data_IF_072760268654
#
_entry.id   IF_072760268654
#
_cell.length_a   1.000
_cell.length_b   1.000
_cell.length_c   1.000
_cell.angle_alpha   90.00
_cell.angle_beta   90.00
_cell.angle_gamma   90.00
#
_symmetry.space_group_name_H-M   'P 1'
#
loop_
_entity.id
_entity.type
_entity.pdbx_description
1 polymer ?
#
# COMPACT_ATOMS: atom_id res chain seq x y z
N UNK A 1 7.06 28.29 -5.55
CA UNK A 1 6.02 26.64 -5.00
C UNK A 1 6.95 25.35 -5.25
N UNK A 2 8.53 24.93 -5.85
CA UNK A 2 9.21 24.03 -6.39
C UNK A 2 9.84 23.63 -4.96
N UNK A 3 10.36 24.54 -3.77
CA UNK A 3 11.46 24.40 -2.75
C UNK A 3 10.93 23.67 -2.14
N UNK A 4 9.27 23.15 -1.72
CA UNK A 4 9.35 22.79 -0.84
C UNK A 4 9.21 20.92 -0.96
N UNK A 5 8.92 20.38 -2.49
CA UNK A 5 9.23 19.22 -3.11
C UNK A 5 10.63 18.39 -3.05
N UNK A 6 11.58 19.58 -3.68
CA UNK A 6 12.60 19.50 -3.06
C UNK A 6 13.57 19.27 -2.08
N UNK A 7 12.81 20.04 -1.00
CA UNK A 7 13.32 20.12 0.22
C UNK A 7 12.72 18.12 0.59
N UNK A 8 11.32 18.42 0.36
CA UNK A 8 11.14 16.97 0.77
C UNK A 8 11.52 15.47 0.03
N UNK A 9 12.64 15.57 -0.88
CA UNK A 9 12.67 15.32 -1.94
C UNK A 9 14.19 14.48 -1.05
N UNK A 10 14.58 15.61 -0.61
CA UNK A 10 16.08 15.88 0.11
C UNK A 10 15.31 14.92 1.41
N UNK A 11 15.01 14.99 2.39
CA UNK A 11 14.01 14.68 3.48
C UNK A 11 14.23 12.77 3.36
N UNK A 12 13.74 12.63 2.18
CA UNK A 12 13.31 11.42 1.63
C UNK A 12 14.77 10.64 1.16
N UNK A 13 15.23 11.32 0.87
CA UNK A 13 16.94 10.59 0.53
C UNK A 13 17.30 10.41 1.56
N UNK A 14 17.62 11.39 2.78
CA UNK A 14 18.11 11.32 3.62
C UNK A 14 17.77 10.01 4.39
N UNK A 15 16.35 9.48 4.96
CA UNK A 15 15.67 8.56 5.46
C UNK A 15 15.93 7.25 5.01
N UNK A 16 16.19 7.24 3.55
CA UNK A 16 16.30 5.85 2.55
C UNK A 16 17.74 5.58 3.05
N UNK A 17 18.49 6.82 2.79
CA UNK A 17 20.14 6.31 3.31
C UNK A 17 20.27 5.42 5.02
N UNK A 18 20.13 6.44 5.74
CA UNK A 18 19.73 5.81 7.11
C UNK A 18 18.75 4.61 7.33
N UNK A 19 18.02 3.81 6.55
CA UNK A 19 17.40 2.68 6.89
C UNK A 19 18.40 1.89 5.82
N UNK A 20 18.59 2.50 4.70
CA UNK A 20 19.62 1.33 4.28
C UNK A 20 20.85 0.91 5.28
N UNK A 21 21.85 1.87 5.93
CA UNK A 21 22.65 2.15 6.95
C UNK A 21 22.69 1.28 7.99
N UNK A 22 21.14 1.07 9.12
CA UNK A 22 20.41 0.36 10.12
C UNK A 22 20.16 -0.92 9.20
N UNK A 23 20.41 -1.52 8.02
CA UNK A 23 19.85 -2.62 7.80
C UNK A 23 21.03 -3.21 7.26
N UNK A 24 22.25 -2.74 7.43
CA UNK A 24 23.64 -3.25 6.77
C UNK A 24 24.12 -3.76 8.51
N UNK A 25 23.85 -2.43 9.66
CA UNK A 25 24.25 -3.05 10.47
C UNK A 25 23.01 -4.38 11.33
N UNK A 26 21.87 -3.71 11.11
CA UNK A 26 21.26 -5.15 12.02
C UNK A 26 19.92 -5.34 10.89
N UNK A 27 19.82 -6.38 10.00
CA UNK A 27 19.08 -6.80 9.09
C UNK A 27 17.80 -7.70 9.53
N UNK A 28 17.91 -7.44 11.08
CA UNK A 28 16.31 -8.22 11.35
C UNK A 28 15.56 -7.08 12.29
N UNK A 29 16.12 -5.87 12.34
CA UNK A 29 15.38 -4.98 12.86
C UNK A 29 14.47 -4.02 12.25
N UNK A 30 12.65 -3.91 12.20
CA UNK A 30 11.97 -3.65 11.39
C UNK A 30 12.20 -2.17 11.04
N UNK A 31 12.18 -1.57 10.42
CA UNK A 31 12.34 0.29 9.94
C UNK A 31 10.86 0.35 9.09
N UNK A 32 10.50 1.54 9.19
CA UNK A 32 9.10 1.78 8.85
C UNK A 32 9.01 3.28 8.36
N UNK A 33 10.05 3.83 8.70
CA UNK A 33 9.66 5.49 8.39
C UNK A 33 9.67 5.91 7.18
N UNK A 34 10.60 5.04 6.28
CA UNK A 34 10.18 5.40 4.71
C UNK A 34 8.66 4.82 4.31
N UNK A 35 8.67 4.12 4.47
CA UNK A 35 7.26 2.95 4.54
C UNK A 35 6.25 4.06 4.74
N UNK A 36 6.04 4.77 6.26
CA UNK A 36 5.07 5.95 6.33
C UNK A 36 5.06 6.72 6.16
N UNK A 37 5.71 7.51 4.94
CA UNK A 37 5.94 8.56 4.59
C UNK A 37 5.59 8.28 2.74
N UNK A 38 6.04 6.80 2.74
CA UNK A 38 5.62 6.57 0.90
C UNK A 38 3.82 6.44 1.25
N UNK A 39 3.12 6.14 2.19
CA UNK A 39 1.96 5.67 2.65
C UNK A 39 1.08 7.20 2.38
N UNK A 40 1.55 7.75 3.44
CA UNK A 40 0.83 9.24 3.56
C UNK A 40 0.96 9.86 2.53
N UNK A 41 2.41 10.01 1.55
CA UNK A 41 2.14 10.75 0.14
C UNK A 41 0.91 10.03 -0.58
N UNK A 42 1.56 8.91 -0.65
CA UNK A 42 0.37 7.93 -1.53
C UNK A 42 -1.01 8.29 -1.59
N UNK A 43 -1.27 8.17 -0.11
CA UNK A 43 -3.27 8.55 0.19
C UNK A 43 -3.09 10.42 -0.12
N UNK A 44 -2.60 11.25 0.04
CA UNK A 44 -2.08 12.47 -0.22
C UNK A 44 -2.71 12.78 -1.87
N UNK A 45 -1.99 11.81 -2.76
CA UNK A 45 -1.97 12.25 -3.77
C UNK A 45 -2.86 11.31 -5.22
N UNK A 46 -3.58 10.35 -3.73
CA UNK A 46 -4.71 9.44 -4.11
C UNK A 46 -6.09 10.79 -3.99
N UNK A 47 -5.85 10.85 -2.92
CA UNK A 47 -7.38 11.75 -2.12
C UNK A 47 -7.46 13.53 -3.09
N UNK A 48 -6.08 13.24 -3.55
CA UNK A 48 -6.61 15.06 -4.93
C UNK A 48 -6.41 14.52 -6.02
N UNK A 49 -6.32 13.12 -6.58
CA UNK A 49 -6.71 12.59 -7.83
C UNK A 49 -5.54 11.95 -8.50
N UNK A 50 -4.44 12.36 -8.43
CA UNK A 50 -3.25 11.56 -8.91
C UNK A 50 -3.33 10.91 -8.52
N UNK A 51 -4.31 9.90 -9.01
CA UNK A 51 -3.89 8.31 -8.70
C UNK A 51 -2.63 7.37 -9.43
N UNK A 52 -2.10 7.86 -10.29
CA UNK A 52 -0.65 6.95 -10.87
C UNK A 52 0.20 7.04 -10.24
N UNK A 53 0.67 8.47 -9.54
CA UNK A 53 1.52 8.90 -8.87
C UNK A 53 1.30 8.29 -7.33
N UNK A 54 -0.15 8.70 -6.87
CA UNK A 54 -0.70 7.79 -5.68
C UNK A 54 -0.35 6.78 -4.88
N UNK A 55 -0.64 5.39 -6.38
CA UNK A 55 -0.61 4.15 -5.79
C UNK A 55 0.79 4.04 -6.55
N UNK A 56 1.79 4.56 -7.05
CA UNK A 56 3.19 4.33 -7.42
C UNK A 56 4.11 4.40 -6.12
N UNK A 57 3.17 5.15 -5.10
CA UNK A 57 4.07 5.43 -3.93
C UNK A 57 3.41 4.56 -2.68
N UNK A 58 2.13 4.22 -3.11
CA UNK A 58 1.58 2.94 -1.95
C UNK A 58 2.23 1.69 -2.54
N UNK A 59 2.21 1.58 -3.58
CA UNK A 59 2.97 -0.25 -3.84
C UNK A 59 4.72 -0.17 -2.98
N UNK A 60 5.24 1.29 -3.69
CA UNK A 60 6.64 1.21 -3.17
C UNK A 60 6.98 0.96 -1.23
N UNK A 61 5.69 1.60 -0.69
CA UNK A 61 5.88 1.83 0.65
C UNK A 61 5.81 0.69 0.85
N UNK A 62 5.37 -0.63 0.44
CA UNK A 62 5.03 -1.67 0.95
C UNK A 62 6.15 -3.11 0.80
N UNK A 63 7.74 -2.58 -0.03
CA UNK A 63 8.19 -2.97 -0.37
C UNK A 63 9.51 -3.10 0.93
N UNK A 64 9.98 -4.48 0.89
CA UNK A 64 9.93 -5.97 0.99
C UNK A 64 8.95 -6.27 1.78
N UNK A 65 7.22 -6.92 0.64
CA UNK A 65 6.51 -7.30 1.32
C UNK A 65 6.23 -8.19 2.41
N UNK A 66 7.08 -8.61 2.52
CA UNK A 66 7.24 -9.94 4.07
C UNK A 66 7.55 -8.99 5.05
N UNK A 67 8.63 -8.07 5.33
CA UNK A 67 8.71 -7.12 6.52
C UNK A 67 7.58 -6.30 6.22
N UNK A 68 7.01 -5.45 5.27
CA UNK A 68 6.74 -4.10 5.16
C UNK A 68 5.12 -4.39 6.10
N UNK A 69 4.50 -5.40 4.91
CA UNK A 69 2.60 -6.09 5.00
C UNK A 69 2.36 -6.27 6.35
N UNK A 70 1.67 -5.24 6.77
CA UNK A 70 0.88 -5.55 8.23
C UNK A 70 -0.59 -5.03 8.24
N UNK A 71 -1.51 -4.97 9.33
CA UNK A 71 -2.39 -4.57 9.11
C UNK A 71 -2.61 -3.55 8.87
N UNK A 72 -1.71 -2.60 9.45
CA UNK A 72 -1.87 -1.11 9.48
C UNK A 72 -1.61 -0.58 8.62
N UNK A 73 -0.92 -0.82 7.71
CA UNK A 73 0.05 -0.83 6.18
C UNK A 73 -1.21 -1.17 5.09
N UNK A 74 -1.78 -2.14 5.41
CA UNK A 74 -2.50 -3.11 4.15
C UNK A 74 -4.06 -2.06 4.31
N UNK A 75 -4.43 -1.36 5.80
CA UNK A 75 -5.50 -0.67 6.42
C UNK A 75 -5.42 0.53 5.47
N UNK A 76 -4.25 1.55 4.94
CA UNK A 76 -4.36 2.59 4.62
C UNK A 76 -4.13 1.90 2.58
N UNK A 77 -3.26 1.05 2.72
CA UNK A 77 -3.41 0.94 1.05
C UNK A 77 -4.38 0.41 0.58
N UNK A 78 -5.11 -0.58 1.18
CA UNK A 78 -6.32 -0.55 0.42
C UNK A 78 -7.61 0.45 0.18
N UNK A 79 -7.59 1.48 1.08
CA UNK A 79 -8.38 2.37 0.74
C UNK A 79 -8.40 3.34 -0.40
N UNK A 80 -6.80 3.56 -0.58
CA UNK A 80 -6.38 4.01 -1.73
C UNK A 80 -6.58 3.09 -3.41
N UNK A 81 -6.63 1.78 -3.23
CA UNK A 81 -7.30 1.38 -4.38
C UNK A 81 -8.66 1.06 -4.06
N UNK A 82 -9.54 0.57 -3.20
CA UNK A 82 -10.95 1.16 -3.42
C UNK A 82 -11.26 2.26 -3.74
N UNK A 83 -10.30 3.69 -3.52
CA UNK A 83 -11.29 4.86 -4.33
C UNK A 83 -11.15 5.10 -5.30
N UNK A 84 -9.61 4.20 -6.22
CA UNK A 84 -8.89 4.07 -6.91
C UNK A 84 -10.14 3.54 -8.31
N UNK A 85 -10.82 2.23 -8.20
CA UNK A 85 -11.49 1.37 -8.59
C UNK A 85 -12.99 1.98 -8.17
N UNK A 86 -13.54 2.92 -7.63
CA UNK A 86 -14.65 3.20 -7.59
C UNK A 86 -14.58 5.06 -8.39
N UNK A 87 -13.73 5.45 -8.68
CA UNK A 87 -13.47 6.23 -9.84
C UNK A 87 -13.27 5.92 -11.72
N UNK A 88 -12.89 4.95 -11.40
CA UNK A 88 -12.55 4.24 -12.59
C UNK A 88 -13.96 3.58 -13.20
N UNK A 89 -14.85 3.22 -11.98
CA UNK A 89 -15.94 2.93 -12.21
C UNK A 89 -16.98 3.23 -12.92
N UNK A 90 -16.67 5.07 -12.49
CA UNK A 90 -17.50 5.96 -12.89
C UNK A 90 -16.88 6.66 -13.69
N UNK A 91 -16.06 6.21 -14.91
CA UNK A 91 -15.16 6.40 -15.60
C UNK A 91 -14.50 7.86 -15.62
N UNK A 92 -14.28 8.42 -14.48
CA UNK A 92 -13.74 9.17 -13.90
C UNK A 92 -12.02 9.36 -14.20
N UNK A 93 -11.76 8.58 -14.49
CA UNK A 93 -10.16 7.91 -14.87
C UNK A 93 -9.87 7.26 -15.42
N UNK A 94 -8.76 7.20 -16.47
CA UNK A 94 -8.45 6.17 -17.24
C UNK A 94 -6.68 6.10 -16.82
N UNK A 95 -6.44 5.20 -16.50
CA UNK A 95 -5.06 4.81 -16.12
C UNK A 95 -4.39 3.71 -17.46
N UNK A 96 -2.99 4.08 -17.65
CA UNK A 96 -1.73 3.24 -18.07
C UNK A 96 -1.87 2.49 -18.05
N UNK A 97 -1.06 1.16 -19.25
CA UNK A 97 -1.63 0.03 -19.08
C UNK A 97 -0.61 -0.47 -18.29
N UNK A 98 0.99 0.39 -17.84
CA UNK A 98 1.87 0.00 -16.98
C UNK A 98 1.17 0.09 -15.84
N UNK A 99 0.68 1.16 -15.42
CA UNK A 99 0.62 1.20 -13.93
C UNK A 99 -0.77 0.18 -13.28
N UNK A 100 -1.44 -0.24 -14.47
CA UNK A 100 -2.80 -1.50 -14.11
C UNK A 100 -2.06 -2.97 -14.10
N UNK A 101 -0.32 -3.11 -15.16
CA UNK A 101 0.23 -4.24 -14.51
C UNK A 101 1.03 -4.06 -13.21
N UNK A 102 1.12 -2.98 -12.62
CA UNK A 102 2.32 -2.11 -11.84
C UNK A 102 0.88 -3.00 -10.05
N UNK A 103 -0.50 -2.44 -10.31
CA UNK A 103 -1.34 -2.80 -9.55
C UNK A 103 -1.71 -4.23 -9.88
N UNK A 104 -1.79 -5.03 -10.33
CA UNK A 104 -2.28 -6.41 -10.85
C UNK A 104 -0.58 -7.18 -9.91
N UNK A 105 0.51 -6.97 -9.88
CA UNK A 105 1.42 -7.27 -9.09
C UNK A 105 1.52 -7.24 -8.00
N UNK A 106 1.40 -6.03 -7.59
CA UNK A 106 1.33 -5.71 -6.33
C UNK A 106 0.64 -6.71 -5.81
N UNK A 107 -0.79 -6.49 -6.28
CA UNK A 107 -2.16 -7.59 -5.24
C UNK A 107 -1.39 -9.20 -5.62
N UNK A 108 -0.91 -9.63 -6.59
CA UNK A 108 -0.29 -10.82 -6.46
C UNK A 108 0.71 -10.85 -5.38
N UNK A 109 1.43 -9.51 -5.12
CA UNK A 109 2.57 -10.21 -3.85
C UNK A 109 1.50 -9.94 -2.43
N UNK A 110 0.90 -8.75 -2.44
CA UNK A 110 -0.40 -8.89 -0.95
C UNK A 110 -0.98 -10.34 -1.23
N UNK A 111 -1.29 -10.46 -2.18
CA UNK A 111 -1.40 -12.32 -1.92
C UNK A 111 -1.09 -13.26 -1.14
N UNK A 112 0.03 -13.18 -2.04
CA UNK A 112 1.32 -14.43 -1.54
C UNK A 112 2.03 -13.75 -0.25
N UNK A 113 2.09 -12.81 0.26
CA UNK A 113 2.74 -12.48 1.54
C UNK A 113 1.66 -12.16 2.69
N UNK A 114 0.37 -12.32 2.14
CA UNK A 114 -0.48 -11.86 3.02
C UNK A 114 -0.96 -12.78 3.86
N UNK A 115 -0.45 -14.11 3.61
CA UNK A 115 -1.79 -14.98 4.45
C UNK A 115 -1.79 -14.99 6.16
N UNK A 116 -0.56 -14.63 6.33
CA UNK A 116 -0.99 -14.68 7.38
C UNK A 116 -1.10 -13.32 8.23
N UNK A 117 -1.27 -12.00 8.08
CA UNK A 117 -1.62 -11.14 7.85
C UNK A 117 -2.86 -10.94 7.93
N UNK A 118 -3.99 -10.28 9.49
CA UNK A 118 -4.94 -9.82 9.73
C UNK A 118 -5.66 -8.96 8.89
N UNK A 119 -6.34 -8.33 8.41
CA UNK A 119 -6.90 -6.94 8.01
C UNK A 119 -7.35 -5.88 9.06
N UNK A 120 -7.51 -6.12 10.19
CA UNK A 120 -8.48 -6.05 11.15
C UNK A 120 -7.80 -6.17 12.60
N UNK A 121 -7.51 -4.84 13.09
CA UNK A 121 -6.94 -5.31 14.55
C UNK A 121 -8.29 -5.49 15.58
N UNK A 122 -8.19 -6.85 16.27
CA UNK A 122 -9.44 -7.73 16.78
C UNK A 122 -8.83 -6.32 18.41
N UNK A 123 -10.85 -5.80 18.56
CA UNK A 123 -10.27 -5.51 19.79
C UNK A 123 -11.02 -6.49 21.09
N UNK A 124 -10.52 -6.39 21.97
CA UNK A 124 -10.34 -7.27 23.02
C UNK A 124 -12.04 -7.56 23.50
N UNK A 125 -12.62 -6.75 23.22
CA UNK A 125 -14.44 -6.85 23.86
C UNK A 125 -15.15 -7.58 22.34
N UNK A 126 -14.83 -8.02 21.15
CA UNK A 126 -15.35 -8.27 20.13
C UNK A 126 -15.82 -9.55 20.62
N UNK A 127 -17.05 -9.96 20.85
CA UNK A 127 -17.68 -11.51 20.87
C UNK A 127 -17.88 -12.48 19.92
N UNK A 128 -17.94 -11.81 18.88
CA UNK A 128 -17.67 -13.04 17.63
C UNK A 128 -16.77 -13.42 16.94
N UNK A 129 -16.23 -14.34 16.74
CA UNK A 129 -15.03 -15.33 16.26
C UNK A 129 -15.50 -14.87 14.91
N UNK A 130 -14.56 -13.84 14.22
CA UNK A 130 -14.58 -13.39 12.89
C UNK A 130 -14.30 -14.68 11.52
N UNK A 131 -14.94 -14.62 10.77
CA UNK A 131 -14.39 -15.73 9.89
C UNK A 131 -13.18 -16.13 9.65
N UNK A 132 -12.38 -17.17 10.12
CA UNK A 132 -10.71 -16.99 10.07
C UNK A 132 -10.22 -16.85 8.25
N UNK A 133 -11.19 -16.91 7.14
CA UNK A 133 -10.86 -17.27 6.01
C UNK A 133 -10.87 -15.66 5.30
N UNK A 134 -11.65 -14.78 5.64
CA UNK A 134 -12.33 -14.14 5.57
C UNK A 134 -11.39 -12.46 5.83
N UNK A 135 -10.52 -12.85 6.83
CA UNK A 135 -9.53 -11.02 7.71
C UNK A 135 -8.55 -11.53 7.09
N UNK A 136 -8.54 -12.25 6.01
CA UNK A 136 -6.64 -12.24 5.69
C UNK A 136 -6.67 -11.16 4.77
N UNK A 137 -5.33 -10.40 4.59
CA UNK A 137 -4.52 -9.54 3.34
C UNK A 137 -4.68 -10.58 1.90
N UNK A 138 -4.84 -11.80 2.32
CA UNK A 138 -4.59 -12.40 0.94
C UNK A 138 -6.32 -12.34 0.52
N UNK A 139 -6.95 -12.80 1.07
CA UNK A 139 -8.57 -12.93 0.58
C UNK A 139 -8.92 -10.67 0.56
N UNK A 140 -8.43 -9.98 0.84
CA UNK A 140 -8.64 -8.81 0.41
C UNK A 140 -8.14 -8.35 -0.76
N UNK A 141 -6.83 -9.20 -0.95
CA UNK A 141 -6.15 -8.26 -2.24
C UNK A 141 -6.23 -9.40 -3.41
N UNK A 142 -7.52 -10.31 -3.10
CA UNK A 142 -8.08 -11.49 -4.40
C UNK A 142 -9.40 -10.18 -4.28
N UNK A 143 -10.36 -9.87 -3.59
CA UNK A 143 -11.33 -9.33 -3.88
C UNK A 143 -10.50 -8.07 -4.52
N UNK A 144 -10.01 -7.21 -4.35
CA UNK A 144 -9.56 -5.81 -4.99
C UNK A 144 -8.51 -6.58 -6.42
N UNK A 145 -8.31 -6.94 -6.88
CA UNK A 145 -7.55 -7.97 -7.99
C UNK A 145 -9.07 -8.18 -8.73
N UNK A 146 -9.78 -8.63 -8.37
CA UNK A 146 -11.00 -8.99 -8.61
C UNK A 146 -12.05 -7.85 -9.96
N UNK A 147 -12.11 -7.17 -8.61
CA UNK A 147 -13.12 -5.94 -9.06
C UNK A 147 -11.91 -5.18 -10.11
N UNK A 148 -10.76 -4.88 -10.06
CA UNK A 148 -9.73 -4.23 -10.58
C UNK A 148 -9.59 -5.02 -11.85
N UNK A 149 -9.74 -6.04 -12.81
CA UNK A 149 -9.79 -6.70 -13.59
C UNK A 149 -11.26 -6.77 -14.23
N UNK A 150 -12.54 -6.27 -13.62
CA UNK A 150 -13.52 -6.00 -13.89
C UNK A 150 -13.65 -4.63 -14.86
N UNK A 151 -12.45 -3.92 -14.77
CA UNK A 151 -12.32 -2.01 -15.11
C UNK A 151 -11.38 -1.98 -16.38
N UNK A 152 -10.47 -3.12 -16.20
CA UNK A 152 -9.30 -3.03 -17.37
C UNK A 152 -9.59 -3.92 -18.99
#
# INVERSE_FOLDING_TARGET
>A
MTSANDEAEEMMRKIEKEEENVSYDDPEKKIYHLCIVNLVIGTLYCSKGNYEFGVSRIIKSLEPYNKKLGTDTWFYAKRCFLSLIENMAKQMIMLRDTIKQDILQFLEHCEMYGRDVATHIEQPLEQEPKQLGKNTVTYESRLLKHLFLQLV
#
